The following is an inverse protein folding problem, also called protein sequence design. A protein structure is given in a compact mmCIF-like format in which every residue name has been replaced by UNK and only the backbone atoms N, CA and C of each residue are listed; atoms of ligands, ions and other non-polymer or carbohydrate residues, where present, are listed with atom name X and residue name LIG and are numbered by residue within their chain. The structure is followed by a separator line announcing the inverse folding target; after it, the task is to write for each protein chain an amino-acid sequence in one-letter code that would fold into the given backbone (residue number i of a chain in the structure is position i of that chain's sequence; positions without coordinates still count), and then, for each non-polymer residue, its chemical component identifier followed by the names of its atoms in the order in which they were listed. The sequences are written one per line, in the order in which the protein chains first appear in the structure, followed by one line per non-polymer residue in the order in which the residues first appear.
data_IF_391035455931
#
_entry.id   IF_391035455931
#
_cell.length_a   1.000
_cell.length_b   1.000
_cell.length_c   1.000
_cell.angle_alpha   90.00
_cell.angle_beta   90.00
_cell.angle_gamma   90.00
#
_symmetry.space_group_name_H-M   'P 1'
#
loop_
_entity.id
_entity.type
_entity.pdbx_description
1 polymer ?
#
# COMPACT_ATOMS: atom_id res chain seq x y z
N UNK A 1 -9.06 0.69 -11.71
CA UNK A 1 -9.00 -0.64 -11.99
C UNK A 1 -8.71 -1.46 -10.29
N UNK A 2 -9.31 -2.17 -9.78
CA UNK A 2 -9.55 -2.76 -8.43
C UNK A 2 -9.50 -3.74 -8.18
N UNK A 3 -8.53 -4.12 -7.14
CA UNK A 3 -8.35 -5.71 -7.00
C UNK A 3 -8.28 -6.52 -5.45
N UNK A 4 -9.48 -7.31 -4.93
CA UNK A 4 -9.79 -7.77 -3.87
C UNK A 4 -9.10 -9.06 -3.60
N UNK A 5 -7.94 -8.78 -2.47
CA UNK A 5 -7.21 -9.94 -2.09
C UNK A 5 -8.10 -10.64 -0.62
N UNK A 6 -8.31 -12.20 -0.44
CA UNK A 6 -8.88 -12.19 0.84
C UNK A 6 -7.53 -12.80 2.01
N UNK A 7 -6.79 -13.14 0.93
CA UNK A 7 -5.39 -13.56 1.96
C UNK A 7 -3.97 -13.63 1.17
N UNK A 8 -2.86 -14.19 1.43
CA UNK A 8 -1.91 -13.98 1.04
C UNK A 8 -0.74 -13.11 0.26
N UNK A 9 -1.21 -11.58 1.44
CA UNK A 9 -0.56 -10.60 1.22
C UNK A 9 1.09 -10.92 1.08
N UNK A 10 1.93 -10.87 -0.33
CA UNK A 10 3.03 -10.81 -0.10
C UNK A 10 3.80 -11.86 0.02
N UNK A 11 2.99 -13.26 -0.55
CA UNK A 11 3.52 -14.68 -0.46
C UNK A 11 4.12 -14.89 -2.08
N UNK A 12 4.67 -15.95 -1.93
CA UNK A 12 5.29 -16.23 -3.61
C UNK A 12 3.94 -16.41 -4.36
N UNK A 13 3.19 -17.46 -4.33
CA UNK A 13 1.89 -17.28 -4.71
C UNK A 13 1.46 -16.02 -5.77
N UNK A 14 1.20 -14.96 -4.79
CA UNK A 14 0.76 -14.00 -5.53
C UNK A 14 2.05 -13.15 -6.40
N UNK A 15 3.11 -13.93 -6.14
CA UNK A 15 4.18 -13.19 -7.25
C UNK A 15 3.58 -12.55 -8.73
N UNK A 16 2.98 -13.94 -9.37
CA UNK A 16 2.49 -14.01 -11.00
C UNK A 16 1.07 -12.78 -10.94
N UNK A 17 0.46 -13.00 -9.93
CA UNK A 17 -1.33 -11.90 -9.52
C UNK A 17 -0.59 -10.24 -10.18
N UNK A 18 0.16 -10.45 -8.29
CA UNK A 18 0.82 -8.69 -8.52
C UNK A 18 1.97 -8.58 -9.36
N UNK A 19 2.43 -8.90 -10.38
CA UNK A 19 3.04 -8.52 -11.48
C UNK A 19 1.93 -8.48 -12.62
N UNK A 20 0.81 -8.78 -12.81
CA UNK A 20 0.22 -8.75 -13.59
C UNK A 20 -0.90 -7.27 -13.52
N UNK A 21 -1.23 -7.44 -12.24
CA UNK A 21 -1.65 -6.02 -11.75
C UNK A 21 -0.42 -5.00 -11.83
N UNK A 22 0.54 -4.64 -11.58
CA UNK A 22 1.61 -4.05 -11.41
C UNK A 22 1.84 -3.38 -13.02
N UNK A 23 1.65 -4.73 -14.08
CA UNK A 23 2.09 -4.47 -15.16
C UNK A 23 0.48 -3.63 -15.71
N UNK A 24 -0.26 -4.13 -15.86
CA UNK A 24 -1.76 -3.20 -16.04
C UNK A 24 -1.90 -1.87 -15.49
N UNK A 25 -1.22 -1.59 -14.23
CA UNK A 25 -1.40 -0.27 -13.65
C UNK A 25 -0.50 0.62 -13.98
N UNK A 26 0.85 -0.03 -14.31
CA UNK A 26 1.89 0.96 -14.70
C UNK A 26 1.93 1.49 -16.50
N UNK A 27 1.41 0.42 -17.29
CA UNK A 27 1.35 0.73 -18.49
C UNK A 27 2.52 0.00 -19.09
N UNK A 28 3.09 1.32 -20.08
CA UNK A 28 4.61 1.42 -20.32
C UNK A 28 5.81 2.40 -19.65
N UNK A 29 4.97 3.00 -18.23
CA UNK A 29 5.82 3.72 -17.80
C UNK A 29 6.40 2.80 -16.43
N UNK A 30 7.70 3.38 -15.66
CA UNK A 30 7.94 3.18 -14.41
C UNK A 30 6.65 2.70 -13.24
N UNK A 31 7.11 1.35 -12.92
CA UNK A 31 6.59 0.87 -11.76
C UNK A 31 6.80 1.83 -10.96
N UNK A 32 5.66 2.39 -10.06
CA UNK A 32 5.42 2.88 -8.48
C UNK A 32 4.48 2.44 -7.68
N UNK A 33 5.06 1.57 -6.56
CA UNK A 33 4.13 1.16 -5.61
C UNK A 33 3.97 1.78 -4.17
N UNK A 34 2.89 2.09 -3.80
CA UNK A 34 2.72 2.82 -2.43
C UNK A 34 2.23 1.66 -1.35
N UNK A 35 2.86 1.22 -0.29
CA UNK A 35 2.31 0.15 0.32
C UNK A 35 1.62 0.86 2.23
N UNK A 36 0.69 0.59 1.99
CA UNK A 36 -0.22 1.23 3.18
C UNK A 36 -0.10 0.06 4.30
N UNK A 37 0.59 -0.06 5.02
CA UNK A 37 0.30 -0.86 6.34
C UNK A 37 -0.91 -0.68 7.53
N UNK A 38 -1.54 0.25 7.51
CA UNK A 38 -2.16 1.02 8.41
C UNK A 38 -3.12 0.52 9.32
N UNK A 39 -3.65 -0.64 8.59
CA UNK A 39 -4.41 -2.04 9.17
C UNK A 39 -3.61 -2.40 10.34
N UNK A 40 -2.71 -2.84 10.27
CA UNK A 40 -2.09 -3.91 11.64
C UNK A 40 -1.56 -2.73 12.19
N UNK A 41 -1.93 -1.54 12.57
CA UNK A 41 -1.36 -0.79 13.70
C UNK A 41 -1.67 -0.72 15.10
N UNK A 42 -3.16 -1.75 15.22
CA UNK A 42 -3.33 -2.15 16.19
C UNK A 42 -3.00 -3.07 16.75
N UNK A 43 -1.97 -3.70 16.17
CA UNK A 43 -1.37 -5.07 16.15
C UNK A 43 0.54 -4.97 17.01
N UNK A 44 0.04 -3.18 16.68
CA UNK A 44 1.55 -3.02 17.20
C UNK A 44 2.31 -2.56 16.93
N UNK A 45 4.01 -1.54 16.79
CA UNK A 45 4.50 -1.39 15.78
C UNK A 45 5.76 -2.52 15.51
N UNK A 46 6.04 -3.79 15.76
CA UNK A 46 6.63 -4.52 15.11
C UNK A 46 6.21 -5.35 13.83
N UNK A 47 4.33 -5.18 13.82
CA UNK A 47 3.94 -6.33 13.19
C UNK A 47 3.33 -4.90 12.09
N UNK A 48 3.71 -3.61 12.02
CA UNK A 48 3.43 -2.65 11.05
C UNK A 48 4.69 -2.71 10.18
N UNK A 49 6.43 -2.59 11.16
CA UNK A 49 7.46 -2.43 10.36
C UNK A 49 7.55 -3.88 9.22
N UNK A 50 7.07 -5.11 10.22
CA UNK A 50 7.28 -6.48 9.32
C UNK A 50 6.47 -6.48 8.43
N UNK A 51 4.50 -5.59 8.17
CA UNK A 51 4.10 -5.51 6.79
C UNK A 51 4.98 -4.86 5.80
N UNK A 52 5.45 -3.99 6.38
CA UNK A 52 6.10 -2.54 5.40
C UNK A 52 7.15 -3.70 4.94
N UNK A 53 8.07 -4.49 5.86
CA UNK A 53 9.25 -4.88 4.54
C UNK A 53 8.86 -5.48 3.98
N UNK A 54 7.82 -6.49 3.94
CA UNK A 54 7.19 -7.52 3.13
C UNK A 54 6.92 -6.87 2.21
N UNK A 55 5.91 -5.91 2.34
CA UNK A 55 5.55 -5.28 0.90
C UNK A 55 6.64 -4.86 0.38
N UNK A 56 7.40 -4.34 0.78
CA UNK A 56 8.82 -3.50 -0.02
C UNK A 56 9.64 -4.33 -0.70
N UNK A 57 10.14 -5.74 0.23
CA UNK A 57 11.05 -6.23 -0.57
C UNK A 57 9.82 -7.39 -1.58
N UNK A 58 8.70 -7.63 -1.52
CA UNK A 58 7.72 -8.25 -2.68
C UNK A 58 7.71 -7.37 -4.17
N UNK A 59 7.62 -6.08 -3.30
CA UNK A 59 7.52 -5.25 -5.06
C UNK A 59 8.49 -4.93 -5.70
N UNK A 60 9.63 -5.03 -4.84
CA UNK A 60 11.20 -4.45 -5.29
C UNK A 60 11.60 -5.69 -6.01
N UNK A 61 11.25 -6.80 -5.59
CA UNK A 61 11.88 -7.90 -6.47
C UNK A 61 10.87 -8.09 -8.08
N UNK A 62 9.77 -7.69 -7.95
CA UNK A 62 9.34 -7.53 -9.42
C UNK A 62 9.42 -6.12 -10.20
N UNK A 63 10.29 -5.89 -9.83
CA UNK A 63 11.27 -4.52 -10.61
C UNK A 63 10.45 -2.77 -10.01
N UNK A 64 9.37 -3.12 -8.95
CA UNK A 64 9.01 -1.59 -8.55
C UNK A 64 9.90 -0.78 -7.44
N UNK A 65 9.48 0.64 -7.94
CA UNK A 65 10.49 1.47 -7.09
C UNK A 65 8.87 1.11 -5.87
N UNK A 66 9.44 1.31 -4.60
CA UNK A 66 8.25 1.18 -3.87
C UNK A 66 8.86 2.56 -2.83
N UNK A 67 7.46 2.88 -2.05
CA UNK A 67 7.14 3.85 -1.08
C UNK A 67 6.61 3.21 0.23
N UNK A 68 6.66 3.38 1.05
CA UNK A 68 5.74 2.70 2.66
C UNK A 68 5.32 4.50 2.79
N UNK A 69 3.78 4.00 3.14
CA UNK A 69 3.21 5.64 3.55
C UNK A 69 2.94 5.09 4.99
N UNK A 70 3.30 5.22 6.20
CA UNK A 70 2.91 4.83 7.20
C UNK A 70 1.77 5.50 7.95
N UNK A 71 0.40 6.04 7.30
CA UNK A 71 -0.60 6.66 7.90
C UNK A 71 -1.17 6.12 8.93
N UNK A 72 -1.11 7.54 10.32
CA UNK A 72 -1.32 6.95 11.64
C UNK A 72 -0.29 6.56 12.70
N UNK A 73 0.77 5.82 11.77
CA UNK A 73 2.44 5.51 12.29
C UNK A 73 3.43 6.50 11.87
N UNK A 74 3.21 7.75 12.41
CA UNK A 74 3.93 9.05 11.90
C UNK A 74 3.83 9.56 10.96
N UNK A 75 3.10 9.54 9.82
CA UNK A 75 2.13 10.31 9.11
C UNK A 75 0.72 10.41 8.85
N UNK A 76 0.87 11.51 8.41
CA UNK A 76 -1.03 12.49 8.65
C UNK A 76 -1.36 11.98 7.46
N UNK A 77 -2.71 10.79 7.36
CA UNK A 77 -3.50 11.18 6.36
C UNK A 77 -4.40 12.33 5.84
N UNK A 78 -3.97 13.68 6.64
CA UNK A 78 -3.99 14.84 5.76
C UNK A 78 -3.12 15.85 5.05
N UNK A 79 -1.80 15.28 5.74
CA UNK A 79 -0.45 15.90 5.23
C UNK A 79 -0.45 15.75 3.23
N UNK A 80 -0.91 17.17 3.00
CA UNK A 80 -0.50 17.34 1.39
C UNK A 80 0.70 16.59 0.81
N UNK A 81 1.60 16.43 1.46
CA UNK A 81 2.70 15.69 0.88
C UNK A 81 2.80 14.10 0.45
N UNK A 82 2.07 13.48 1.59
CA UNK A 82 1.61 12.10 1.82
C UNK A 82 0.14 12.25 0.71
N UNK A 83 -0.58 12.79 0.37
CA UNK A 83 -1.26 12.96 -0.52
C UNK A 83 -0.65 12.45 -1.81
N UNK A 84 0.18 13.55 -2.23
CA UNK A 84 0.95 13.66 -3.48
C UNK A 84 2.00 12.29 -3.65
N UNK A 85 2.72 11.92 -2.29
CA UNK A 85 3.26 10.42 -2.95
C UNK A 85 2.31 9.57 -3.23
N UNK A 86 0.85 9.34 -2.56
CA UNK A 86 -0.15 8.27 -2.88
C UNK A 86 -0.77 8.28 -4.27
N UNK A 87 -0.89 9.57 -4.62
CA UNK A 87 -1.35 10.46 -6.01
C UNK A 87 -0.23 9.91 -7.46
N UNK A 88 0.78 10.25 -7.10
CA UNK A 88 2.28 9.65 -8.31
C UNK A 88 2.30 8.25 -8.33
N UNK A 89 1.45 7.35 -7.46
CA UNK A 89 1.84 5.74 -7.37
C UNK A 89 1.02 5.05 -8.66
N UNK A 90 1.62 4.19 -9.15
CA UNK A 90 1.19 2.88 -10.41
C UNK A 90 0.26 2.54 -9.70
N UNK A 91 0.28 1.58 -8.62
CA UNK A 91 -0.49 0.37 -7.53
C UNK A 91 -0.38 1.79 -6.17
N UNK A 92 -1.48 1.54 -5.41
CA UNK A 92 -1.45 1.31 -3.96
C UNK A 92 -2.04 0.13 -3.72
N UNK A 93 -1.40 -0.50 -2.22
CA UNK A 93 -1.39 -1.60 -1.92
C UNK A 93 -2.05 -1.39 -0.34
N UNK A 94 -2.84 -1.64 -0.35
CA UNK A 94 -3.28 -1.66 1.24
C UNK A 94 -2.86 -2.95 2.18
N UNK A 95 -1.92 -3.33 2.93
CA UNK A 95 -2.41 -4.66 3.75
C UNK A 95 -3.43 -4.65 4.69
N UNK A 96 -3.30 -6.20 5.01
CA UNK A 96 -3.96 -6.60 5.65
C UNK A 96 -3.99 -6.36 7.37
N UNK A 97 -5.02 -6.63 8.04
CA UNK A 97 -5.36 -6.36 10.11
C UNK A 97 -6.58 -5.64 9.85
N UNK A 98 -6.75 -4.96 10.42
CA UNK A 98 -7.83 -4.56 11.14
C UNK A 98 -8.97 -3.30 10.65
N UNK A 99 -9.56 -3.75 9.34
CA UNK A 99 -10.18 -3.17 8.38
C UNK A 99 -11.05 -1.92 8.81
N UNK A 100 -11.90 -1.92 10.03
CA UNK A 100 -12.17 -0.89 10.86
C UNK A 100 -11.08 0.34 11.31
N UNK A 101 -9.89 -0.08 11.46
CA UNK A 101 -9.24 0.86 11.84
C UNK A 101 -9.02 1.42 10.79
N UNK A 102 -8.59 1.02 9.75
CA UNK A 102 -8.13 1.01 8.05
C UNK A 102 -9.10 2.21 7.64
N UNK A 103 -10.59 2.02 7.71
CA UNK A 103 -11.84 2.74 7.54
C UNK A 103 -11.34 4.38 8.15
N UNK A 104 -11.02 4.33 9.26
CA UNK A 104 -11.26 5.60 10.31
C UNK A 104 -10.26 5.92 10.38
N UNK A 105 -9.27 5.34 9.54
CA UNK A 105 -8.11 6.25 9.70
C UNK A 105 -8.05 7.07 8.42
N UNK A 106 -8.68 6.50 7.02
CA UNK A 106 -8.39 6.90 5.37
C UNK A 106 -9.92 7.83 5.91
N UNK A 107 -11.20 7.67 5.72
CA UNK A 107 -12.30 8.08 5.78
C UNK A 107 -12.01 9.76 5.97
N UNK A 108 -12.45 10.43 4.64
CA UNK A 108 -12.73 12.02 4.90
C UNK A 108 -11.40 12.48 4.65
N UNK A 109 -10.35 11.76 4.13
CA UNK A 109 -8.59 12.69 4.25
C UNK A 109 -8.20 12.26 2.87
N UNK A 110 -7.66 13.58 3.08
CA UNK A 110 -6.32 13.74 1.61
C UNK A 110 -6.64 12.73 1.17
N UNK A 111 -5.34 11.80 1.73
CA UNK A 111 -4.93 10.44 1.77
C UNK A 111 -5.66 9.61 0.40
N UNK A 112 -6.80 9.56 0.99
CA UNK A 112 -8.08 8.44 0.63
C UNK A 112 -8.73 9.30 -0.75
N UNK A 113 -8.44 10.85 -0.92
CA UNK A 113 -9.05 12.03 -1.79
C UNK A 113 -8.26 11.07 -3.09
N UNK A 114 -6.53 10.97 -2.77
CA UNK A 114 -5.76 10.99 -3.94
C UNK A 114 -5.68 9.05 -4.33
N UNK A 115 -5.90 8.44 -3.41
CA UNK A 115 -6.01 7.17 -3.55
C UNK A 115 -7.05 6.70 -4.42
N UNK A 116 -8.28 7.74 -4.49
CA UNK A 116 -9.14 7.12 -5.50
C UNK A 116 -9.05 7.79 -7.10
#
# INVERSE_FOLDING_TARGET
MLALVGSGEFLETMRAVDATLLERASGAGRSHVVVIPTASIPDGPSVVARWSALGEHHFAGLGASVDVVRIGAGESADDPQVAERIGAASLIYFSGGKPGFLLRALRGTAAWSAAL
#
